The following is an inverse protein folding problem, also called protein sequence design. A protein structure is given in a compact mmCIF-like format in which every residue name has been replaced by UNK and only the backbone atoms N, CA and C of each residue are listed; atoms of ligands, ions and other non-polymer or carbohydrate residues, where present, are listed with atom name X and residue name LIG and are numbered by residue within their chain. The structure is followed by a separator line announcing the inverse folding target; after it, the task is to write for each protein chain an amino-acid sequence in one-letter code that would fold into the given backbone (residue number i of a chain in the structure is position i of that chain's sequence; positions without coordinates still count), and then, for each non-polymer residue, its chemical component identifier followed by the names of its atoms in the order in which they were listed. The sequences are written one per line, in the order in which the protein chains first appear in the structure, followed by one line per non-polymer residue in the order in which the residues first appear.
data_IF_855154352499
#
_entry.id   IF_855154352499
#
_cell.length_a   1.000
_cell.length_b   1.000
_cell.length_c   1.000
_cell.angle_alpha   90.00
_cell.angle_beta   90.00
_cell.angle_gamma   90.00
#
_symmetry.space_group_name_H-M   'P 1'
#
loop_
_entity.id
_entity.type
_entity.pdbx_description
1 polymer ?
#
# COMPACT_ATOMS: atom_id res chain seq x y z
N UNK A 1 -25.60 8.34 -1.76
CA UNK A 1 -24.16 7.66 -1.08
C UNK A 1 -23.25 8.99 -0.12
N UNK A 2 -23.14 8.88 1.18
CA UNK A 2 -22.45 9.48 1.66
C UNK A 2 -20.70 9.12 2.02
N UNK A 3 -20.15 10.21 1.67
CA UNK A 3 -18.78 10.02 2.13
C UNK A 3 -18.49 11.02 3.47
N UNK A 4 -17.92 10.40 4.21
CA UNK A 4 -17.79 10.93 5.46
C UNK A 4 -16.34 10.81 6.11
N UNK A 5 -15.56 12.13 6.89
CA UNK A 5 -14.32 11.63 7.47
C UNK A 5 -13.40 11.72 6.21
N UNK A 6 -13.72 12.20 5.06
CA UNK A 6 -12.95 12.28 4.04
C UNK A 6 -11.64 13.40 3.65
N UNK A 7 -10.39 13.39 3.76
CA UNK A 7 -9.67 14.42 3.40
C UNK A 7 -10.18 15.28 2.15
N UNK A 8 -10.03 16.33 2.66
CA UNK A 8 -9.93 16.92 1.10
C UNK A 8 -8.79 17.67 0.59
N UNK A 9 -7.91 16.52 -0.12
CA UNK A 9 -6.23 16.80 -0.67
C UNK A 9 -6.78 18.25 -2.16
N UNK A 10 -5.04 18.20 -2.01
CA UNK A 10 -4.99 19.18 -2.90
C UNK A 10 -4.37 18.39 -3.77
N UNK A 11 -5.24 18.69 -5.63
CA UNK A 11 -5.00 18.20 -6.48
C UNK A 11 -3.54 19.04 -7.37
N UNK A 12 -3.27 19.59 -7.09
CA UNK A 12 -1.68 20.37 -7.46
C UNK A 12 -0.80 19.24 -6.86
N UNK A 13 0.35 19.20 -7.87
CA UNK A 13 0.90 17.95 -7.53
C UNK A 13 0.80 16.38 -8.12
N UNK A 14 0.11 16.50 -8.47
CA UNK A 14 -0.30 14.88 -8.78
C UNK A 14 -0.38 14.89 -10.48
N UNK A 15 0.22 13.57 -11.19
CA UNK A 15 -0.21 13.60 -11.83
C UNK A 15 -1.23 13.51 -12.53
N UNK A 16 -1.65 13.35 -13.98
CA UNK A 16 -3.08 12.89 -14.51
C UNK A 16 -3.73 11.53 -13.82
N UNK A 17 -2.66 10.25 -13.90
CA UNK A 17 -3.42 9.31 -13.30
C UNK A 17 -4.01 9.46 -12.24
N UNK A 18 -2.95 9.50 -11.45
CA UNK A 18 -3.03 10.23 -9.61
C UNK A 18 -4.35 10.99 -9.37
N UNK A 19 -4.53 11.73 -10.07
CA UNK A 19 -5.85 13.25 -10.19
C UNK A 19 -7.01 12.18 -10.52
N UNK A 20 -6.86 11.47 -11.68
CA UNK A 20 -7.95 10.26 -11.88
C UNK A 20 -8.56 9.39 -10.74
N UNK A 21 -7.36 8.81 -10.42
CA UNK A 21 -7.84 8.07 -9.05
C UNK A 21 -8.24 8.49 -8.05
N UNK A 22 -7.75 9.80 -7.68
CA UNK A 22 -8.71 10.78 -6.82
C UNK A 22 -9.81 10.99 -6.96
N UNK A 23 -10.63 11.65 -8.03
CA UNK A 23 -11.61 11.58 -8.58
C UNK A 23 -12.77 10.44 -8.58
N UNK A 24 -12.29 9.16 -9.05
CA UNK A 24 -12.68 8.11 -8.87
C UNK A 24 -13.37 7.24 -7.79
N UNK A 25 -12.59 7.90 -6.36
CA UNK A 25 -13.30 7.85 -4.99
C UNK A 25 -14.83 7.98 -4.87
N UNK A 26 -15.06 8.80 -5.74
CA UNK A 26 -16.45 9.37 -5.51
C UNK A 26 -17.49 8.88 -6.03
N UNK A 27 -17.07 8.14 -7.10
CA UNK A 27 -17.68 7.22 -8.04
C UNK A 27 -18.66 6.41 -7.29
N UNK A 28 -20.00 6.09 -7.37
CA UNK A 28 -21.09 5.12 -6.56
C UNK A 28 -20.33 3.47 -6.53
N UNK A 29 -20.06 3.11 -8.01
CA UNK A 29 -19.45 2.07 -8.07
C UNK A 29 -18.07 1.56 -7.41
N UNK A 30 -17.10 2.84 -7.23
CA UNK A 30 -15.95 2.08 -5.99
C UNK A 30 -16.50 2.47 -4.96
N UNK A 31 -17.43 2.89 -4.32
CA UNK A 31 -17.97 3.44 -3.44
C UNK A 31 -18.60 1.74 -2.84
N UNK A 32 -19.01 1.57 -3.34
CA UNK A 32 -19.87 -0.11 -3.36
C UNK A 32 -18.64 -1.35 -3.25
N UNK A 33 -17.67 -0.59 -4.15
CA UNK A 33 -16.78 -1.60 -4.18
C UNK A 33 -15.87 -1.95 -2.70
N UNK A 34 -15.79 -0.57 -2.20
CA UNK A 34 -14.95 0.05 -0.70
C UNK A 34 -15.92 -1.23 0.17
N UNK A 35 -17.66 -0.96 -0.06
CA UNK A 35 -18.58 -1.16 0.95
C UNK A 35 -18.20 -3.04 0.99
N UNK A 36 -17.93 -3.65 -0.28
CA UNK A 36 -17.63 -4.99 -0.23
C UNK A 36 -16.42 -5.28 0.84
N UNK A 37 -15.81 -4.54 0.29
CA UNK A 37 -14.04 -5.18 0.47
C UNK A 37 -13.78 -4.78 2.09
N UNK A 38 -14.80 -4.22 3.12
CA UNK A 38 -15.14 -3.90 4.30
C UNK A 38 -15.63 -4.84 4.62
N UNK A 39 -15.98 -5.87 4.47
CA UNK A 39 -16.71 -7.33 5.07
C UNK A 39 -15.63 -8.03 5.25
N UNK A 40 -14.64 -7.89 4.63
CA UNK A 40 -13.18 -8.52 4.42
C UNK A 40 -12.54 -8.15 5.31
N UNK A 41 -12.37 -6.64 5.91
CA UNK A 41 -11.39 -6.15 6.68
C UNK A 41 -10.58 -5.67 5.67
N UNK A 42 -11.07 -5.16 4.29
CA UNK A 42 -10.49 -4.57 3.36
C UNK A 42 -10.31 -3.70 3.37
N UNK A 43 -9.67 -2.67 2.82
CA UNK A 43 -9.75 -1.32 1.74
C UNK A 43 -8.82 -0.89 1.01
N UNK A 44 -8.35 -0.01 0.41
CA UNK A 44 -8.28 0.36 -0.75
C UNK A 44 -7.36 1.84 -0.36
N UNK A 45 -6.01 1.46 -1.51
CA UNK A 45 -4.97 3.04 -1.16
C UNK A 45 -4.55 3.12 -2.26
N UNK A 46 -4.27 4.63 -2.61
CA UNK A 46 -3.76 4.66 -4.02
C UNK A 46 -2.16 5.10 -4.39
N UNK A 47 -1.58 3.94 -4.89
CA UNK A 47 0.11 3.64 -4.98
C UNK A 47 0.83 4.42 -5.75
N UNK A 48 2.01 5.47 -4.59
CA UNK A 48 2.28 6.60 -5.46
C UNK A 48 3.76 6.36 -4.49
N UNK A 49 4.40 7.33 -5.63
CA UNK A 49 5.95 7.70 -4.96
C UNK A 49 6.12 9.53 -5.07
N UNK A 50 6.61 10.01 -4.33
CA UNK A 50 7.07 11.32 -4.83
C UNK A 50 8.54 11.78 -5.17
N UNK A 51 8.15 12.65 -6.04
CA UNK A 51 9.86 12.88 -6.54
C UNK A 51 10.13 13.79 -4.81
N UNK A 52 11.60 13.60 -5.14
CA UNK A 52 12.42 13.90 -4.07
C UNK A 52 12.90 15.43 -3.71
N UNK A 53 12.97 15.90 -5.11
CA UNK A 53 13.03 17.38 -5.63
C UNK A 53 12.05 18.02 -5.91
N UNK A 54 10.82 18.03 -6.06
CA UNK A 54 9.49 18.78 -6.78
C UNK A 54 8.68 18.51 -5.85
N UNK A 55 8.24 17.13 -4.99
CA UNK A 55 7.35 17.02 -4.13
C UNK A 55 6.07 16.39 -4.82
N UNK A 56 6.38 16.25 -6.17
CA UNK A 56 5.04 15.84 -7.23
C UNK A 56 5.24 14.41 -7.20
N UNK A 57 3.62 14.09 -6.89
CA UNK A 57 3.24 12.71 -6.94
C UNK A 57 2.87 12.16 -8.10
N UNK A 58 3.74 10.52 -8.14
CA UNK A 58 3.53 9.72 -9.41
C UNK A 58 3.15 8.34 -9.11
N UNK A 59 2.51 7.78 -9.91
CA UNK A 59 2.26 6.30 -10.04
C UNK A 59 3.41 5.33 -9.28
N UNK A 60 2.99 4.17 -8.44
CA UNK A 60 4.17 3.65 -8.43
C UNK A 60 4.59 2.94 -9.73
N UNK A 61 6.00 2.86 -9.79
CA UNK A 61 6.43 2.06 -10.77
C UNK A 61 5.99 0.55 -10.50
N UNK A 62 5.92 -0.29 -11.85
CA UNK A 62 5.79 -1.54 -11.71
C UNK A 62 6.35 -2.81 -11.18
N UNK A 63 8.13 -2.37 -11.08
CA UNK A 63 8.60 -2.63 -10.36
C UNK A 63 9.41 -2.65 -9.39
N UNK A 64 8.52 -1.87 -8.82
CA UNK A 64 8.72 -1.30 -7.32
C UNK A 64 7.39 -1.38 -6.06
N UNK A 65 8.21 -1.73 -4.90
CA UNK A 65 7.15 -2.67 -3.31
C UNK A 65 6.80 -1.08 -2.72
N UNK A 66 6.26 -0.85 -2.05
CA UNK A 66 6.65 -0.09 -0.76
C UNK A 66 6.27 -1.42 0.17
N UNK A 67 7.11 -0.46 1.02
CA UNK A 67 7.34 -1.42 2.37
C UNK A 67 7.64 -0.74 3.46
N UNK A 68 6.58 -0.79 4.76
CA UNK A 68 6.51 -0.43 5.99
C UNK A 68 7.12 -1.28 7.22
N UNK A 69 8.49 -0.65 7.69
CA UNK A 69 9.37 -1.49 8.46
C UNK A 69 9.69 -0.94 9.97
N UNK A 70 8.49 -1.26 10.55
CA UNK A 70 8.34 0.00 11.78
C UNK A 70 7.61 1.40 11.64
N UNK A 71 8.27 2.34 11.73
CA UNK A 71 7.13 3.37 11.24
C UNK A 71 7.90 4.22 10.10
N UNK A 72 8.66 3.27 9.69
CA UNK A 72 9.79 3.83 8.39
C UNK A 72 8.90 3.18 6.94
N UNK A 73 8.52 3.90 5.80
CA UNK A 73 8.28 3.69 4.55
C UNK A 73 9.42 4.02 3.37
N UNK A 74 9.60 2.53 2.92
CA UNK A 74 10.68 2.97 1.97
C UNK A 74 10.01 1.89 0.83
N UNK A 75 10.91 2.28 -0.28
CA UNK A 75 10.61 1.94 -1.85
C UNK A 75 11.50 1.16 -2.29
N UNK A 76 11.38 -0.11 -2.13
CA UNK A 76 12.46 -1.32 -2.58
C UNK A 76 12.03 -2.37 -4.27
N UNK A 77 12.94 -2.77 -4.59
CA UNK A 77 12.48 -3.81 -6.20
C UNK A 77 11.84 -4.74 -5.41
N UNK A 78 10.42 -5.16 -6.32
CA UNK A 78 9.32 -6.34 -5.86
C UNK A 78 10.24 -7.37 -6.01
N UNK A 79 11.08 -7.50 -6.69
CA UNK A 79 12.21 -8.96 -6.80
C UNK A 79 12.96 -8.63 -5.63
N UNK A 80 13.78 -8.08 -4.81
CA UNK A 80 14.23 -8.05 -3.89
C UNK A 80 13.46 -8.62 -2.55
N UNK A 81 12.22 -8.09 -2.72
CA UNK A 81 10.92 -8.53 -1.85
C UNK A 81 10.63 -10.05 -1.51
N UNK A 82 10.64 -10.31 -2.55
CA UNK A 82 10.15 -11.65 -3.59
C UNK A 82 11.24 -12.54 -2.97
N UNK A 83 12.47 -12.53 -2.89
CA UNK A 83 13.04 -13.48 -2.38
C UNK A 83 13.49 -13.29 -0.79
N UNK A 84 12.70 -12.85 -0.13
CA UNK A 84 12.51 -12.87 1.26
C UNK A 84 11.26 -12.01 1.93
N UNK A 85 10.10 -13.24 1.20
CA UNK A 85 8.73 -13.40 1.17
C UNK A 85 8.14 -14.07 2.98
N UNK A 86 9.55 -14.39 3.36
CA UNK A 86 9.10 -14.77 4.78
C UNK A 86 8.86 -13.74 5.44
N UNK A 87 9.52 -12.78 5.37
CA UNK A 87 10.09 -11.71 6.53
C UNK A 87 9.04 -10.59 6.07
N UNK A 88 7.91 -10.97 5.24
CA UNK A 88 7.19 -9.83 4.76
C UNK A 88 5.15 -10.18 4.84
N UNK A 89 4.84 -9.09 5.27
CA UNK A 89 3.22 -9.53 4.82
C UNK A 89 2.98 -8.40 3.73
N UNK A 90 2.10 -8.96 3.05
CA UNK A 90 1.42 -8.22 1.83
C UNK A 90 0.00 -7.49 2.07
N UNK A 91 0.11 -6.49 2.42
CA UNK A 91 -0.82 -5.54 2.66
C UNK A 91 -1.32 -4.22 1.44
N UNK A 92 -1.13 -4.57 0.37
CA UNK A 92 -1.68 -4.01 -0.71
C UNK A 92 -1.57 -4.36 -2.20
N UNK A 93 -2.47 -4.55 -3.25
CA UNK A 93 -2.18 -5.25 -3.98
C UNK A 93 -2.98 -4.52 -5.13
N UNK A 94 -2.61 -4.33 -6.36
CA UNK A 94 -3.03 -3.86 -7.50
C UNK A 94 -3.43 -4.96 -8.47
N UNK A 95 -4.41 -4.87 -9.55
CA UNK A 95 -4.57 -5.41 -10.53
C UNK A 95 -3.23 -5.09 -11.71
N UNK A 96 -2.96 -5.96 -12.20
CA UNK A 96 -2.13 -5.80 -13.36
C UNK A 96 -1.58 -6.91 -14.44
N UNK A 97 -1.65 -6.82 -15.52
CA UNK A 97 -1.52 -7.71 -16.86
C UNK A 97 -2.11 -8.83 -16.37
N UNK A 98 -3.48 -8.60 -16.06
CA UNK A 98 -4.71 -10.26 -15.83
C UNK A 98 -4.22 -11.12 -14.68
N UNK A 99 -3.43 -10.08 -13.52
CA UNK A 99 -3.44 -10.60 -12.16
C UNK A 99 -3.41 -10.05 -11.12
N UNK A 100 -3.70 -10.37 -10.08
CA UNK A 100 -3.32 -9.45 -8.78
C UNK A 100 -2.18 -9.69 -8.13
N UNK A 101 -1.56 -8.22 -7.90
CA UNK A 101 -0.10 -8.45 -7.56
C UNK A 101 0.09 -7.71 -5.79
N UNK A 102 1.29 -8.12 -4.99
CA UNK A 102 1.22 -7.19 -4.16
C UNK A 102 1.86 -6.09 -4.70
N UNK A 103 1.78 -4.78 -3.98
CA UNK A 103 2.32 -3.81 -4.17
C UNK A 103 2.85 -3.19 -2.64
N UNK A 104 2.47 -3.26 -1.94
CA UNK A 104 2.94 -3.39 -0.60
C UNK A 104 2.74 -4.45 0.66
N UNK A 105 3.56 -3.98 1.31
CA UNK A 105 4.15 -5.07 2.76
C UNK A 105 4.46 -4.34 3.45
N UNK A 106 4.04 -5.27 5.00
CA UNK A 106 4.60 -4.80 6.36
C UNK A 106 6.09 -6.37 6.25
N UNK A 107 6.97 -5.52 7.42
CA UNK A 107 8.05 -6.16 7.75
C UNK A 107 7.78 -6.56 8.69
N UNK A 108 7.60 -7.77 8.97
CA UNK A 108 7.49 -8.83 10.42
C UNK A 108 8.28 -9.37 11.52
N UNK A 109 8.26 -9.59 12.38
CA UNK A 109 9.17 -10.18 13.47
C UNK A 109 8.78 -11.40 13.89
N UNK A 110 9.45 -12.48 13.59
CA UNK A 110 9.46 -13.75 14.15
C UNK A 110 9.95 -14.27 15.17
N UNK A 111 8.74 -15.37 15.95
CA UNK A 111 9.48 -15.21 17.02
C UNK A 111 10.07 -16.75 16.69
N UNK A 112 11.51 -16.91 17.20
CA UNK A 112 12.66 -17.64 16.37
C UNK A 112 12.17 -19.12 17.43
N UNK A 113 11.20 -19.15 18.51
CA UNK A 113 11.00 -20.10 19.27
C UNK A 113 9.80 -20.85 19.05
N UNK A 114 8.87 -20.41 18.22
CA UNK A 114 8.35 -20.91 17.43
C UNK A 114 7.93 -21.69 16.63
N UNK A 115 7.21 -22.99 16.76
CA UNK A 115 7.34 -23.51 15.41
C UNK A 115 6.51 -23.56 14.52
N UNK A 116 5.58 -22.17 14.40
CA UNK A 116 4.20 -22.02 13.65
C UNK A 116 5.03 -21.16 12.47
N UNK A 117 5.93 -20.56 12.63
CA UNK A 117 6.17 -19.89 11.41
C UNK A 117 5.45 -18.53 11.47
N UNK A 118 4.90 -17.83 12.20
CA UNK A 118 4.00 -16.51 11.97
C UNK A 118 4.32 -15.76 12.57
N UNK A 119 4.09 -14.43 12.45
CA UNK A 119 4.92 -13.52 12.88
C UNK A 119 4.14 -12.88 14.53
N UNK A 120 5.05 -12.59 15.40
CA UNK A 120 4.73 -12.45 16.89
C UNK A 120 4.23 -10.73 16.86
N UNK A 121 5.21 -10.30 15.80
CA UNK A 121 4.39 -9.02 15.98
C UNK A 121 5.04 -7.84 14.61
N UNK A 122 4.14 -7.11 14.64
CA UNK A 122 4.86 -5.76 13.41
C UNK A 122 6.08 -5.68 13.62
N UNK A 123 7.20 -5.58 13.13
CA UNK A 123 8.29 -4.87 13.17
C UNK A 123 8.27 -3.68 13.77
N UNK A 124 8.86 -2.57 14.51
CA UNK A 124 8.34 -1.34 15.30
C UNK A 124 9.88 -0.65 15.01
N UNK A 125 9.86 0.27 14.41
CA UNK A 125 10.95 1.40 14.91
C UNK A 125 11.49 1.40 16.48
N UNK A 126 12.66 1.20 16.50
CA UNK A 126 12.89 1.27 17.91
C UNK A 126 13.01 2.91 18.35
N UNK A 127 13.76 3.88 17.67
CA UNK A 127 13.97 4.75 17.46
C UNK A 127 15.27 4.86 18.61
N UNK A 128 16.17 4.19 18.12
CA UNK A 128 17.70 3.65 18.93
C UNK A 128 18.83 2.88 18.28
#
# INVERSE_FOLDING_TARGET
MTIANVLQGRASGLTPALRTAQEAIHLPEVQEMLRRLSEYKLGIFMPHMHDEHTGEFYSLPDDVMQVESGLEVSFQSAADIAHQNDRFLPVGWLWRAGASISVAACEMVWDGQSDSERPVKHKMSTGN
#
